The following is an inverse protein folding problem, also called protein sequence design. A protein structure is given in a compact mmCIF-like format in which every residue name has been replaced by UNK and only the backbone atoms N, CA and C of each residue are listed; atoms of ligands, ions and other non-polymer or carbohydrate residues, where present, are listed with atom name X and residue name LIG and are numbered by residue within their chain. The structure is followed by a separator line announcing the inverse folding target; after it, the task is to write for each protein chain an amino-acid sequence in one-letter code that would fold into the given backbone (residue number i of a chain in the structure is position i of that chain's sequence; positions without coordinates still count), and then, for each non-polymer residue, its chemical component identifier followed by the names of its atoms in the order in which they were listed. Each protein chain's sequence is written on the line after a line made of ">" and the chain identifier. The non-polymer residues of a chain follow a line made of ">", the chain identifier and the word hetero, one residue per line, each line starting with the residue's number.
data_IF_819376947168
#
_entry.id   IF_819376947168
#
_cell.length_a   1.000
_cell.length_b   1.000
_cell.length_c   1.000
_cell.angle_alpha   90.00
_cell.angle_beta   90.00
_cell.angle_gamma   90.00
#
_symmetry.space_group_name_H-M   'P 1'
#
loop_
_entity.id
_entity.type
_entity.pdbx_description
1 polymer ?
#
# COMPACT_ATOMS: atom_id res chain seq x y z
N UNK A 1 6.07 27.31 -35.98
CA UNK A 1 5.27 27.76 -34.64
C UNK A 1 3.98 26.67 -34.45
N UNK A 2 3.15 26.49 -35.43
CA UNK A 2 1.88 25.75 -35.54
C UNK A 2 2.71 23.89 -35.10
N UNK A 3 3.53 23.60 -35.89
CA UNK A 3 3.98 21.80 -35.14
C UNK A 3 4.26 21.89 -34.11
N UNK A 4 5.52 22.90 -33.58
CA UNK A 4 5.83 22.99 -31.87
C UNK A 4 4.29 22.91 -31.15
N UNK A 5 3.43 24.04 -31.59
CA UNK A 5 2.06 24.20 -30.77
C UNK A 5 1.28 22.52 -30.66
N UNK A 6 1.25 21.42 -31.38
CA UNK A 6 0.62 20.34 -31.69
C UNK A 6 1.54 19.30 -30.94
N UNK A 7 2.53 19.77 -30.97
CA UNK A 7 3.55 18.62 -29.69
C UNK A 7 3.31 18.67 -28.64
N UNK A 8 3.66 20.20 -28.32
CA UNK A 8 3.19 20.21 -26.44
C UNK A 8 1.74 19.73 -26.31
N UNK A 9 0.95 19.92 -27.31
CA UNK A 9 -0.75 19.79 -26.70
C UNK A 9 -0.80 18.11 -26.90
N UNK A 10 -0.21 17.06 -27.26
CA UNK A 10 0.09 15.82 -27.44
C UNK A 10 0.46 15.38 -25.77
N UNK A 11 1.58 16.08 -25.96
CA UNK A 11 2.35 15.79 -24.64
C UNK A 11 1.70 15.81 -23.58
N UNK A 12 1.25 16.68 -23.29
CA UNK A 12 -0.02 17.44 -22.26
C UNK A 12 -0.89 16.77 -22.26
N UNK A 13 -1.33 15.71 -22.96
CA UNK A 13 -2.77 15.22 -22.88
C UNK A 13 -1.90 13.61 -22.79
N UNK A 14 -0.93 13.24 -23.29
CA UNK A 14 -0.50 11.44 -22.40
C UNK A 14 0.10 11.57 -20.99
N UNK A 15 0.04 13.09 -20.64
CA UNK A 15 1.02 13.56 -19.38
C UNK A 15 -0.89 13.05 -18.23
N UNK A 16 -1.82 13.63 -18.63
CA UNK A 16 -3.13 13.55 -18.19
C UNK A 16 -3.53 12.09 -17.95
N UNK A 17 -3.78 11.66 -19.15
CA UNK A 17 -4.14 10.24 -19.58
C UNK A 17 -3.26 9.31 -18.45
N UNK A 18 -2.17 9.54 -18.29
CA UNK A 18 -1.30 8.25 -17.67
C UNK A 18 -1.34 8.72 -16.01
N UNK A 19 -2.24 9.56 -15.55
CA UNK A 19 -2.37 10.08 -14.34
C UNK A 19 -4.03 9.32 -14.18
N UNK A 20 -5.06 9.51 -15.25
CA UNK A 20 -6.30 9.06 -14.76
C UNK A 20 -6.45 7.36 -14.97
N UNK A 21 -4.80 7.06 -16.16
CA UNK A 21 -5.22 5.31 -16.17
C UNK A 21 -4.93 4.77 -14.71
N UNK A 22 -3.70 5.38 -13.91
CA UNK A 22 -3.13 5.00 -12.96
C UNK A 22 -4.21 5.23 -11.82
N UNK A 23 -5.00 6.41 -11.37
CA UNK A 23 -5.85 5.98 -10.59
C UNK A 23 -6.90 5.08 -10.93
N UNK A 24 -7.87 5.26 -12.07
CA UNK A 24 -8.84 3.77 -11.99
C UNK A 24 -8.33 2.50 -12.22
N UNK A 25 -6.98 2.38 -12.07
CA UNK A 25 -6.10 1.02 -11.92
C UNK A 25 -6.23 0.30 -9.96
N UNK A 26 -6.12 1.82 -9.60
CA UNK A 26 -6.35 1.67 -7.78
C UNK A 26 -8.10 1.10 -7.76
N UNK A 27 -8.68 2.01 -8.09
CA UNK A 27 -10.25 1.95 -7.69
C UNK A 27 -10.85 0.95 -8.63
N UNK A 28 -10.07 -0.30 -9.62
CA UNK A 28 -10.36 -1.21 -10.10
C UNK A 28 -10.57 -2.61 -9.25
N UNK A 29 -9.44 -2.52 -8.57
CA UNK A 29 -8.90 -3.75 -7.66
C UNK A 29 -9.53 -3.08 -6.14
N UNK A 30 -9.53 -2.16 -5.60
CA UNK A 30 -9.75 -1.65 -4.01
C UNK A 30 -10.82 -0.77 -4.05
N UNK A 31 -11.55 -0.93 -2.32
CA UNK A 31 -12.36 -0.10 -2.14
C UNK A 31 -12.32 1.30 -1.43
N UNK A 32 -11.11 1.96 -2.45
CA UNK A 32 -10.72 3.44 -1.62
C UNK A 32 -11.65 4.36 -0.43
N UNK A 33 -13.25 4.05 -0.54
CA UNK A 33 -13.71 4.71 0.28
C UNK A 33 -14.17 3.87 1.54
N UNK A 34 -13.24 2.26 1.49
CA UNK A 34 -13.59 1.86 2.87
C UNK A 34 -12.00 1.88 3.63
N UNK A 35 -11.93 1.40 4.76
CA UNK A 35 -11.31 1.56 5.48
C UNK A 35 -10.84 -0.09 6.15
N UNK A 36 -9.93 -0.96 6.23
CA UNK A 36 -9.64 -1.68 7.06
C UNK A 36 -8.70 -1.78 7.68
N UNK A 37 -9.02 -2.69 9.24
CA UNK A 37 -7.52 -2.52 10.13
C UNK A 37 -7.32 -4.24 9.76
N UNK A 38 -6.04 -4.69 9.28
CA UNK A 38 -5.42 -6.10 9.84
C UNK A 38 -4.04 -5.96 11.01
N UNK A 39 -4.12 -7.02 11.64
CA UNK A 39 -3.24 -6.87 12.64
C UNK A 39 -2.42 -8.51 12.43
N UNK A 40 -1.51 -8.90 12.31
CA UNK A 40 -0.94 -10.01 11.88
C UNK A 40 0.67 -9.92 12.08
N UNK A 41 1.36 -11.42 11.51
CA UNK A 41 2.87 -11.58 11.79
C UNK A 41 3.41 -11.31 10.09
N UNK A 42 4.69 -11.05 10.22
CA UNK A 42 5.07 -10.61 8.90
C UNK A 42 5.58 -11.85 8.13
N UNK A 43 5.31 -12.37 7.21
CA UNK A 43 6.08 -13.61 6.62
C UNK A 43 7.18 -13.42 5.41
N UNK A 44 6.54 -12.34 4.60
CA UNK A 44 7.73 -11.62 3.79
C UNK A 44 7.34 -10.40 3.07
N UNK A 45 8.63 -10.01 3.01
CA UNK A 45 8.54 -8.39 2.80
C UNK A 45 9.18 -8.21 1.14
N UNK A 46 8.56 -7.87 0.11
CA UNK A 46 8.71 -7.78 -1.31
C UNK A 46 9.08 -6.20 -1.42
N UNK A 47 10.51 -5.68 -1.02
CA UNK A 47 11.03 -4.71 -1.29
C UNK A 47 11.49 -4.39 -3.24
N UNK A 48 10.48 -3.78 -3.92
CA UNK A 48 10.57 -3.34 -5.34
C UNK A 48 9.64 -2.58 -5.85
N UNK A 49 10.08 -2.12 -7.33
CA UNK A 49 9.00 -1.55 -8.19
C UNK A 49 8.38 -2.28 -8.92
N UNK A 50 7.26 -1.64 -9.32
CA UNK A 50 6.08 -0.26 -9.49
C UNK A 50 5.41 -0.29 -7.45
N UNK A 51 5.24 -1.40 -7.26
CA UNK A 51 4.69 -2.08 -6.04
C UNK A 51 5.41 -2.66 -5.30
N UNK A 52 6.13 -2.68 -3.71
CA UNK A 52 6.41 -3.44 -2.57
C UNK A 52 5.00 -3.83 -2.15
N UNK A 53 5.23 -5.11 -1.32
CA UNK A 53 4.12 -6.11 -0.53
C UNK A 53 5.01 -6.32 0.51
N UNK A 54 3.72 -6.67 1.24
CA UNK A 54 4.06 -7.08 2.68
C UNK A 54 3.11 -7.97 2.82
N UNK A 55 3.35 -9.26 3.07
CA UNK A 55 2.72 -10.38 3.34
C UNK A 55 2.69 -10.93 4.75
N UNK A 56 1.38 -10.77 5.17
CA UNK A 56 0.87 -11.17 6.89
C UNK A 56 0.32 -12.45 7.19
N UNK A 57 0.67 -13.08 8.37
CA UNK A 57 -0.37 -13.91 8.81
C UNK A 57 -0.83 -13.44 9.65
N UNK A 58 -2.55 -13.41 9.52
CA UNK A 58 -3.42 -12.73 10.35
C UNK A 58 -4.28 -13.90 10.70
N UNK A 59 -4.83 -14.16 12.12
CA UNK A 59 -5.81 -14.72 12.54
C UNK A 59 -6.75 -14.23 12.56
N UNK A 60 -8.07 -14.83 11.97
CA UNK A 60 -9.64 -14.30 11.79
C UNK A 60 -10.06 -14.67 13.39
N UNK A 61 -11.33 -14.03 13.52
CA UNK A 61 -11.93 -13.95 14.35
C UNK A 61 -12.47 -15.93 14.74
N UNK A 62 -12.85 -16.42 13.60
CA UNK A 62 -13.20 -18.15 14.06
C UNK A 62 -11.40 -18.77 14.51
N UNK A 63 -10.22 -18.35 14.42
CA UNK A 63 -9.21 -19.00 15.14
C UNK A 63 -8.13 -19.47 13.52
N UNK A 64 -9.03 -19.06 12.36
CA UNK A 64 -8.09 -19.71 11.70
C UNK A 64 -6.87 -18.52 10.97
N UNK A 65 -6.02 -19.30 10.58
CA UNK A 65 -4.86 -18.10 9.67
C UNK A 65 -5.31 -17.93 8.17
N UNK A 66 -5.13 -16.93 8.02
CA UNK A 66 -5.01 -16.57 6.42
C UNK A 66 -4.06 -15.66 6.40
N UNK A 67 -3.72 -15.59 4.84
CA UNK A 67 -2.29 -15.13 4.07
C UNK A 67 -2.81 -13.58 3.23
N UNK A 68 -2.61 -12.34 3.82
CA UNK A 68 -2.39 -11.13 3.56
C UNK A 68 -1.54 -10.72 2.50
N UNK A 69 -2.24 -10.06 1.53
CA UNK A 69 -1.19 -9.09 0.51
C UNK A 69 -1.62 -8.11 0.91
N UNK A 70 -0.70 -7.48 1.22
CA UNK A 70 -0.73 -5.92 1.54
C UNK A 70 -0.09 -4.91 0.73
N UNK A 71 -0.53 -4.03 -0.73
CA UNK A 71 0.98 -3.42 -1.18
C UNK A 71 1.17 -1.81 -0.69
N UNK A 72 2.03 -1.80 -0.81
CA UNK A 72 2.73 -0.49 -0.26
C UNK A 72 3.28 0.26 -1.73
N UNK A 73 3.92 1.13 -1.55
CA UNK A 73 4.64 2.02 -2.57
C UNK A 73 5.70 1.58 -3.33
N UNK A 74 6.06 1.70 -4.55
CA UNK A 74 7.06 1.30 -5.11
C UNK A 74 8.71 1.81 -3.99
N UNK A 75 9.66 1.12 -4.26
CA UNK A 75 10.94 0.94 -3.60
C UNK A 75 11.86 2.01 -3.77
N UNK A 76 11.63 2.51 -4.91
CA UNK A 76 12.12 4.28 -5.36
C UNK A 76 11.51 5.41 -4.12
N UNK A 77 10.07 5.49 -4.06
CA UNK A 77 9.23 6.17 -3.47
C UNK A 77 9.46 5.95 -2.06
N UNK A 78 9.20 4.71 -1.31
CA UNK A 78 9.67 4.61 0.06
C UNK A 78 10.97 4.81 0.65
N UNK A 79 11.98 4.75 -0.16
CA UNK A 79 13.20 4.57 0.25
C UNK A 79 13.18 6.50 0.39
N UNK A 80 12.93 7.10 -0.49
CA UNK A 80 12.52 8.82 -0.20
C UNK A 80 11.88 9.10 0.69
N UNK A 81 10.67 7.79 1.62
CA UNK A 81 10.25 8.42 2.97
C UNK A 81 10.78 7.51 4.06
N UNK A 82 12.13 6.74 4.20
CA UNK A 82 13.06 6.54 4.96
C UNK A 82 12.75 4.93 4.97
N UNK A 83 12.05 4.22 4.21
CA UNK A 83 11.35 2.71 4.18
C UNK A 83 13.15 1.81 3.18
N UNK A 84 13.75 1.20 3.70
CA UNK A 84 14.78 0.12 3.18
C UNK A 84 14.20 -1.10 3.46
N UNK A 85 15.00 -1.90 2.61
CA UNK A 85 14.54 -3.63 2.98
C UNK A 85 14.75 -4.18 4.17
N UNK A 86 15.60 -3.66 4.60
CA UNK A 86 15.51 -3.71 6.62
C UNK A 86 14.46 -3.16 7.22
N UNK A 87 13.87 -2.49 6.83
CA UNK A 87 13.10 -1.59 7.85
C UNK A 87 11.46 -2.95 8.24
N UNK A 88 11.35 -3.45 7.55
CA UNK A 88 10.45 -4.84 8.19
C UNK A 88 11.40 -6.02 7.74
N UNK A 89 10.84 -6.87 8.98
CA UNK A 89 12.03 -8.15 9.25
C UNK A 89 10.47 -9.39 9.50
N UNK A 90 11.14 -10.37 8.90
CA UNK A 90 9.72 -11.95 9.04
C UNK A 90 9.84 -12.24 10.38
N UNK A 91 8.29 -12.07 10.99
CA UNK A 91 7.92 -12.47 12.92
C UNK A 91 7.83 -11.04 12.68
N UNK A 92 7.95 -9.96 12.48
CA UNK A 92 7.45 -8.57 12.81
C UNK A 92 5.87 -8.55 13.25
N UNK A 93 5.44 -8.54 14.16
CA UNK A 93 4.17 -8.38 14.20
C UNK A 93 3.78 -6.86 13.63
N UNK A 94 2.47 -6.84 13.11
CA UNK A 94 2.02 -5.25 12.61
C UNK A 94 0.90 -5.46 12.45
N UNK A 95 0.37 -4.49 12.78
CA UNK A 95 -1.44 -3.41 12.63
C UNK A 95 -0.85 -2.38 11.52
N UNK A 96 -1.90 -2.90 10.57
CA UNK A 96 -1.95 -2.51 9.39
C UNK A 96 -3.70 -1.73 9.34
N UNK A 97 -3.59 -0.63 8.67
CA UNK A 97 -4.98 -0.12 8.33
C UNK A 97 -4.64 0.39 6.26
N UNK A 98 -5.99 0.19 5.51
CA UNK A 98 -5.96 0.65 4.09
C UNK A 98 -7.47 0.58 3.52
N UNK A 99 -7.11 0.48 2.39
CA UNK A 99 -8.54 0.06 1.78
C UNK A 99 -8.46 -1.80 1.27
N UNK A 100 -9.53 -2.36 1.68
CA UNK A 100 -9.91 -3.63 1.35
C UNK A 100 -9.84 -3.80 -0.21
N UNK A 101 -8.96 -5.17 -0.86
CA UNK A 101 -9.73 -5.30 -2.11
C UNK A 101 -11.35 -5.48 -2.52
N UNK A 102 -11.28 -5.23 -3.56
CA UNK A 102 -13.13 -5.23 -4.08
C UNK A 102 -13.37 -7.24 -3.50
N UNK A 103 -12.22 -7.97 -4.02
CA UNK A 103 -12.89 -9.27 -3.74
C UNK A 103 -12.56 -10.00 -2.11
N UNK A 104 -13.11 -10.07 -1.51
CA UNK A 104 -12.84 -10.72 -0.22
C UNK A 104 -11.87 -11.46 -0.29
N UNK A 105 -12.21 -12.52 -1.05
CA UNK A 105 -11.84 -14.00 -1.21
C UNK A 105 -10.25 -13.45 -1.65
N UNK A 106 -9.36 -12.57 -2.15
CA UNK A 106 -7.85 -12.35 -2.52
C UNK A 106 -7.28 -11.67 -1.00
N UNK A 107 -8.04 -11.89 -0.18
CA UNK A 107 -7.04 -11.27 1.13
C UNK A 107 -6.29 -9.92 1.17
N UNK A 108 -6.59 -8.76 0.02
CA UNK A 108 -6.08 -8.23 -0.16
C UNK A 108 -6.09 -6.54 0.67
N UNK A 109 -5.33 -5.83 0.86
CA UNK A 109 -5.37 -4.27 1.26
C UNK A 109 -4.74 -3.48 0.49
N UNK A 110 -4.41 -2.01 0.17
CA UNK A 110 -3.82 -1.13 -0.05
C UNK A 110 -3.67 -0.35 1.19
N UNK A 111 -2.43 -0.11 1.50
CA UNK A 111 -1.69 0.05 2.75
C UNK A 111 -1.80 1.79 3.08
N UNK A 112 -2.29 2.31 3.99
CA UNK A 112 -2.89 3.73 3.89
C UNK A 112 -1.67 3.79 5.24
N UNK A 113 -1.62 3.10 6.57
CA UNK A 113 -1.30 3.41 7.78
C UNK A 113 -0.10 1.90 7.96
N UNK A 114 0.77 1.97 8.96
CA UNK A 114 1.19 0.73 9.75
C UNK A 114 2.31 1.03 10.95
N UNK A 115 1.74 0.24 11.72
CA UNK A 115 2.33 0.26 13.59
C UNK A 115 3.13 -1.06 13.29
N UNK A 116 4.24 -1.31 13.85
CA UNK A 116 4.35 -2.25 14.72
C UNK A 116 4.82 -1.91 16.25
N UNK A 117 4.19 -2.66 17.11
CA UNK A 117 3.91 -2.03 18.37
C UNK A 117 5.40 -2.39 19.34
N UNK A 118 6.02 -3.13 19.25
CA UNK A 118 7.30 -3.79 19.62
C UNK A 118 8.48 -2.53 19.86
N UNK A 119 8.32 -1.61 19.24
CA UNK A 119 9.59 -0.46 19.16
C UNK A 119 8.80 0.65 18.80
N UNK A 120 7.39 0.74 18.63
CA UNK A 120 6.36 1.85 17.80
C UNK A 120 6.93 2.62 16.40
N UNK A 121 7.32 1.95 16.03
CA UNK A 121 7.32 2.41 14.09
C UNK A 121 6.34 2.59 13.30
N UNK A 122 6.26 3.29 13.01
CA UNK A 122 4.99 3.44 12.22
C UNK A 122 5.18 4.28 11.12
N UNK A 123 4.87 3.73 10.27
CA UNK A 123 4.61 5.26 8.33
C UNK A 123 3.13 5.27 8.60
N UNK A 124 3.23 6.46 7.97
CA UNK A 124 1.35 7.05 7.84
C UNK A 124 0.67 7.52 8.23
N UNK A 125 1.09 7.41 9.93
CA UNK A 125 0.54 7.83 10.99
C UNK A 125 1.02 9.12 11.46
N UNK A 126 -0.13 10.27 11.70
CA UNK A 126 -0.06 11.60 12.73
C UNK A 126 0.58 11.48 13.78
N UNK A 127 1.73 12.01 14.34
CA UNK A 127 2.04 11.73 15.95
C UNK A 127 1.04 12.12 16.62
N UNK A 128 0.87 11.14 17.45
CA UNK A 128 -0.55 11.47 18.41
C UNK A 128 -1.89 11.09 17.94
N UNK A 129 -1.90 10.28 17.01
CA UNK A 129 -2.88 9.52 16.83
C UNK A 129 -3.06 8.11 16.99
N UNK A 130 -4.29 7.57 18.31
CA UNK A 130 -4.79 6.75 18.84
C UNK A 130 -5.22 6.34 17.95
N UNK A 131 -4.81 4.37 18.19
CA UNK A 131 -5.76 3.56 17.50
C UNK A 131 -6.76 2.68 18.56
N UNK A 132 -8.30 3.31 18.24
CA UNK A 132 -9.29 2.62 18.86
C UNK A 132 -9.73 1.33 18.38
#
# INVERSE_FOLDING_TARGET
>A
MKRFLVIGLVAAAALVGARAYAHHSFAATYLEDQTVQIEGDLVQFLFRNPHSFVHLNVKEKDGTVVRYAVEWGGAGQLQGLGVTRETLKIGDHVIITGSPGRNPKDHRVRMVTLLRPKDGYNFGRRPGEVVD
#
